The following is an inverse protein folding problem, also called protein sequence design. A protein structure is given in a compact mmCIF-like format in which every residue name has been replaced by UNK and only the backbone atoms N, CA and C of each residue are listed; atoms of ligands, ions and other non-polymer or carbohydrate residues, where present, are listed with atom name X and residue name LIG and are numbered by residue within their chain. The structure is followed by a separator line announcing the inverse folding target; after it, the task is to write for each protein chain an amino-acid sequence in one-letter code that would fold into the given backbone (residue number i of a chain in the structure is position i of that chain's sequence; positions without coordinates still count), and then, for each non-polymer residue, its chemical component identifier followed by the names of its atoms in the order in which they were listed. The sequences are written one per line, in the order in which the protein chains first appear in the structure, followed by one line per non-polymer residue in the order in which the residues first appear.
data_IF_858917898888
#
_entry.id   IF_858917898888
#
_cell.length_a   1.000
_cell.length_b   1.000
_cell.length_c   1.000
_cell.angle_alpha   90.00
_cell.angle_beta   90.00
_cell.angle_gamma   90.00
#
_symmetry.space_group_name_H-M   'P 1'
#
loop_
_entity.id
_entity.type
_entity.pdbx_description
1 polymer ?
#
# COMPACT_ATOMS: atom_id res chain seq x y z
N UNK A 1 34.81 1.13 -10.19
CA UNK A 1 35.16 0.15 -9.19
C UNK A 1 34.16 0.23 -7.82
N UNK A 2 34.46 1.26 -6.94
CA UNK A 2 33.43 1.38 -5.47
C UNK A 2 32.00 1.32 -6.34
N UNK A 3 31.39 2.01 -7.15
CA UNK A 3 30.29 2.36 -8.07
C UNK A 3 29.79 0.94 -7.76
N UNK A 4 30.34 0.31 -8.66
CA UNK A 4 29.95 -0.84 -8.93
C UNK A 4 29.52 -2.09 -8.15
N UNK A 5 30.53 -1.99 -6.76
CA UNK A 5 30.57 -2.77 -5.50
C UNK A 5 29.82 -2.41 -4.79
N UNK A 6 29.13 -0.67 -5.02
CA UNK A 6 27.97 -0.08 -4.12
C UNK A 6 26.69 -1.32 -4.87
N UNK A 7 26.37 -1.38 -6.25
CA UNK A 7 25.40 -1.63 -6.60
C UNK A 7 25.57 -3.16 -7.02
N UNK A 8 26.40 -4.03 -6.98
CA UNK A 8 26.53 -5.48 -6.46
C UNK A 8 26.20 -5.67 -5.15
N UNK A 9 26.56 -5.07 -4.35
CA UNK A 9 26.52 -5.07 -2.57
C UNK A 9 24.48 -4.95 -2.58
N UNK A 10 23.56 -4.84 -3.48
CA UNK A 10 22.36 -4.24 -3.33
C UNK A 10 21.75 -5.06 -2.39
N UNK A 11 22.18 -5.75 -1.48
CA UNK A 11 21.97 -6.30 0.11
C UNK A 11 20.86 -5.47 0.77
N UNK A 12 20.05 -5.90 1.71
CA UNK A 12 19.51 -5.52 2.65
C UNK A 12 20.50 -4.37 3.54
N UNK A 13 21.82 -4.29 3.22
CA UNK A 13 22.32 -3.10 4.11
C UNK A 13 22.03 -1.72 3.36
N UNK A 14 21.86 -1.80 2.10
CA UNK A 14 22.04 -0.73 1.35
C UNK A 14 20.47 0.11 1.88
N UNK A 15 19.28 -0.44 1.87
CA UNK A 15 18.18 -0.56 2.01
C UNK A 15 17.82 0.03 3.42
N UNK A 16 18.97 -0.29 4.67
CA UNK A 16 19.46 0.17 6.00
C UNK A 16 20.28 1.76 5.98
N UNK A 17 20.78 1.63 4.67
CA UNK A 17 22.00 2.53 4.88
C UNK A 17 21.22 4.13 4.41
N UNK A 18 20.07 3.74 3.11
CA UNK A 18 18.94 4.92 2.89
C UNK A 18 18.12 5.11 3.99
N UNK A 19 17.69 4.22 4.43
CA UNK A 19 16.31 4.55 5.72
C UNK A 19 17.15 5.50 6.50
N UNK A 20 18.62 5.13 7.50
CA UNK A 20 19.25 5.94 8.43
C UNK A 20 19.09 7.09 8.03
N UNK A 21 19.92 7.51 6.57
CA UNK A 21 19.85 8.78 6.26
C UNK A 21 18.51 9.44 6.30
N UNK A 22 17.43 8.78 5.73
CA UNK A 22 16.25 9.42 5.89
C UNK A 22 15.78 9.76 6.97
N UNK A 23 15.97 8.97 7.78
CA UNK A 23 15.76 8.88 9.67
C UNK A 23 16.26 10.44 9.76
N UNK A 24 18.03 10.32 9.81
CA UNK A 24 18.89 11.52 10.10
C UNK A 24 18.28 12.69 9.59
N UNK A 25 17.92 13.10 8.61
CA UNK A 25 17.54 13.91 7.63
C UNK A 25 15.96 14.35 7.69
N UNK A 26 14.67 13.52 8.26
CA UNK A 26 13.08 13.79 8.09
C UNK A 26 12.89 14.04 9.89
N UNK A 27 14.16 12.89 10.52
CA UNK A 27 13.36 12.17 11.89
C UNK A 27 12.55 11.02 11.93
N UNK A 28 13.08 10.10 13.26
CA UNK A 28 12.36 9.22 13.37
C UNK A 28 10.72 9.48 13.31
N UNK A 29 10.20 10.36 12.97
CA UNK A 29 9.11 10.93 13.96
C UNK A 29 7.80 11.00 12.38
N UNK A 30 8.71 11.85 11.85
CA UNK A 30 8.07 11.75 10.18
C UNK A 30 7.37 10.61 9.27
N UNK A 31 8.67 9.34 9.70
CA UNK A 31 8.58 7.91 9.05
C UNK A 31 7.04 7.28 9.03
N UNK A 32 6.31 6.94 10.82
CA UNK A 32 5.14 6.46 10.91
C UNK A 32 4.36 7.67 11.24
N UNK A 33 4.35 8.84 10.68
CA UNK A 33 3.37 10.01 10.52
C UNK A 33 3.04 9.69 9.24
N UNK A 34 4.05 9.66 8.36
CA UNK A 34 3.49 9.59 6.68
C UNK A 34 3.03 7.95 6.44
N UNK A 35 3.24 6.88 6.82
CA UNK A 35 2.95 5.62 6.65
C UNK A 35 1.27 5.41 7.33
N UNK A 36 1.01 6.25 8.42
CA UNK A 36 -0.50 6.42 8.53
C UNK A 36 -1.20 7.18 8.06
N UNK A 37 -0.84 8.09 6.87
CA UNK A 37 -1.71 8.78 6.35
C UNK A 37 -1.68 8.23 5.17
N UNK A 38 -0.26 7.80 4.56
CA UNK A 38 -0.65 6.40 3.59
C UNK A 38 -1.62 5.02 3.58
N UNK A 39 -1.35 4.97 4.67
CA UNK A 39 -1.93 3.35 5.16
C UNK A 39 -3.47 3.51 5.47
N UNK A 40 -4.13 4.44 5.76
CA UNK A 40 -5.13 4.97 6.19
C UNK A 40 -5.65 5.44 4.41
N UNK A 41 -5.13 6.21 3.57
CA UNK A 41 -5.77 6.51 2.34
C UNK A 41 -5.94 5.06 1.53
N UNK A 42 -5.00 4.23 1.58
CA UNK A 42 -4.83 2.70 1.36
C UNK A 42 -6.18 1.73 1.33
N UNK A 43 -6.30 1.84 2.63
CA UNK A 43 -7.23 1.14 3.37
C UNK A 43 -8.97 2.03 2.65
N UNK A 44 -8.77 3.16 2.62
CA UNK A 44 -10.41 3.65 2.06
C UNK A 44 -10.22 3.50 0.81
N UNK A 45 -9.30 4.02 -0.20
CA UNK A 45 -9.34 2.88 -1.79
C UNK A 45 -9.75 1.57 -1.58
N UNK A 46 -9.41 0.87 -0.82
CA UNK A 46 -9.39 -0.68 -0.90
C UNK A 46 -11.09 -0.88 -0.54
N UNK A 47 -11.83 0.13 0.63
CA UNK A 47 -12.84 -0.49 1.28
C UNK A 47 -13.52 -0.04 -0.19
N UNK A 48 -13.54 1.62 -0.82
CA UNK A 48 -14.72 2.21 -1.78
C UNK A 48 -14.37 1.43 -2.89
N UNK A 49 -13.25 0.36 -3.32
CA UNK A 49 -13.26 -0.48 -4.58
C UNK A 49 -14.13 -1.59 -4.39
N UNK A 50 -14.04 -2.32 -2.62
CA UNK A 50 -14.92 -3.13 -2.30
C UNK A 50 -16.48 -3.37 -2.66
N UNK A 51 -16.81 -1.89 -1.95
CA UNK A 51 -18.10 -1.53 -1.53
C UNK A 51 -18.52 -1.43 -3.10
N UNK A 52 -18.16 -1.28 -4.28
CA UNK A 52 -18.47 -0.90 -5.71
C UNK A 52 -18.18 -2.53 -6.41
N UNK A 53 -17.29 -3.32 -6.23
CA UNK A 53 -17.17 -4.46 -6.46
C UNK A 53 -18.87 -5.25 -6.20
N UNK A 54 -19.34 -4.96 -4.98
CA UNK A 54 -20.30 -5.59 -4.24
C UNK A 54 -21.28 -5.47 -4.34
N UNK A 55 -21.18 -3.67 -5.00
CA UNK A 55 -22.82 -3.03 -5.75
C UNK A 55 -22.86 -3.73 -6.64
N UNK A 56 -21.97 -4.51 -7.87
CA UNK A 56 -22.46 -4.80 -8.92
C UNK A 56 -22.57 -6.55 -9.24
N UNK A 57 -22.31 -7.16 -8.22
CA UNK A 57 -22.74 -8.57 -7.86
C UNK A 57 -23.99 -9.08 -7.01
N UNK A 58 -24.62 -8.04 -6.81
CA UNK A 58 -26.29 -8.04 -6.22
C UNK A 58 -27.49 -7.67 -7.41
N UNK A 59 -27.14 -7.70 -8.80
CA UNK A 59 -27.96 -7.45 -9.57
C UNK A 59 -28.14 -9.10 -10.39
N UNK A 60 -27.76 -10.24 -9.90
CA UNK A 60 -27.78 -11.21 -10.17
C UNK A 60 -28.33 -12.30 -9.34
N UNK A 61 -29.04 -12.34 -8.03
CA UNK A 61 -29.92 -13.18 -7.91
C UNK A 61 -31.44 -12.53 -7.60
N UNK A 62 -32.16 -12.17 -8.43
CA UNK A 62 -33.32 -12.33 -8.30
C UNK A 62 -34.07 -12.67 -9.42
N UNK A 63 -33.97 -13.93 -9.27
CA UNK A 63 -35.25 -14.23 -10.26
C UNK A 63 -36.42 -14.58 -9.85
N UNK A 64 -37.18 -13.77 -10.86
CA UNK A 64 -38.65 -12.98 -10.50
C UNK A 64 -39.59 -14.57 -10.25
N UNK A 65 -40.36 -14.39 -9.57
CA UNK A 65 -41.26 -15.26 -8.93
C UNK A 65 -42.16 -15.08 -9.96
N UNK A 66 -42.65 -16.28 -10.60
CA UNK A 66 -43.97 -17.18 -11.04
C UNK A 66 -44.35 -17.95 -10.86
N UNK A 67 -45.31 -17.93 -9.73
CA UNK A 67 -46.63 -18.96 -9.49
C UNK A 67 -47.43 -18.02 -10.05
N UNK A 68 -48.13 -19.19 -11.29
CA UNK A 68 -49.31 -19.47 -11.87
C UNK A 68 -49.62 -20.92 -12.77
#
# INVERSE_FOLDING_TARGET
MIISAIILSLSWQHILIVALILLLLFGGRKIPELMKGLGSGIKEFKDAVKEDDKKNNDSSNTTPNNPS
#
